data_IF_322683154150
#
_entry.id   IF_322683154150
#
_cell.length_a   1.000
_cell.length_b   1.000
_cell.length_c   1.000
_cell.angle_alpha   90.00
_cell.angle_beta   90.00
_cell.angle_gamma   90.00
#
_symmetry.space_group_name_H-M   'P 1'
#
loop_
_entity.id
_entity.type
_entity.pdbx_description
1 polymer ?
#
# COMPACT_ATOMS: atom_id res chain seq x y z
N UNK A 1 -3.32 -9.06 -0.13
CA UNK A 1 -2.83 -7.28 -0.29
C UNK A 1 -1.48 -7.70 -1.31
N UNK A 2 -1.33 -6.67 -1.76
CA UNK A 2 0.00 -6.00 -2.87
C UNK A 2 1.27 -5.81 -1.65
N UNK A 3 1.10 -5.00 -0.98
CA UNK A 3 1.83 -4.52 0.02
C UNK A 3 2.46 -5.99 1.10
N UNK A 4 1.94 -6.83 1.43
CA UNK A 4 2.30 -8.30 1.80
C UNK A 4 3.02 -8.76 1.09
N UNK A 5 3.49 -8.43 -0.25
CA UNK A 5 4.13 -9.21 -1.03
C UNK A 5 5.38 -8.47 -1.65
N UNK A 6 5.29 -6.87 -1.51
CA UNK A 6 7.19 -6.45 -2.13
C UNK A 6 8.09 -6.49 -0.57
N UNK A 7 6.86 -6.33 0.87
CA UNK A 7 8.04 -6.87 1.82
C UNK A 7 8.57 -8.07 2.16
N UNK A 8 8.16 -9.16 1.69
CA UNK A 8 8.17 -10.72 1.26
C UNK A 8 9.17 -10.40 0.64
N UNK A 9 9.36 -9.81 -0.96
CA UNK A 9 10.03 -10.24 -1.57
C UNK A 9 11.22 -9.38 -0.96
N UNK A 10 11.09 -8.44 -0.30
CA UNK A 10 12.66 -7.53 0.36
C UNK A 10 13.50 -8.52 1.49
N UNK A 11 12.84 -9.78 2.20
CA UNK A 11 13.20 -10.50 2.96
C UNK A 11 13.24 -9.15 4.12
N UNK A 12 12.23 -8.51 4.48
CA UNK A 12 11.93 -7.84 5.51
C UNK A 12 11.11 -8.86 6.48
N UNK A 13 11.90 -9.10 7.87
CA UNK A 13 10.64 -9.37 8.74
C UNK A 13 9.57 -8.47 9.27
N UNK A 14 8.19 -9.46 9.17
CA UNK A 14 6.73 -8.18 9.24
C UNK A 14 5.82 -8.82 10.40
N UNK A 15 5.65 -8.22 10.89
CA UNK A 15 3.99 -8.42 11.69
C UNK A 15 3.08 -8.27 11.29
N UNK A 16 2.12 -9.27 11.07
CA UNK A 16 1.07 -8.72 10.65
C UNK A 16 -0.35 -8.12 11.13
N UNK A 17 -1.02 -7.36 11.04
CA UNK A 17 -2.39 -6.47 11.49
C UNK A 17 -1.49 -6.12 14.06
N UNK A 18 -0.64 -5.77 13.49
CA UNK A 18 -0.05 -5.38 15.21
C UNK A 18 -1.09 -4.67 15.79
N UNK A 19 -1.25 -5.02 17.10
CA UNK A 19 -2.58 -4.49 18.35
C UNK A 19 -1.21 -3.52 19.20
N UNK A 20 -2.16 -2.42 19.56
CA UNK A 20 -1.59 -1.58 20.79
C UNK A 20 -0.47 -0.89 20.10
N UNK A 21 -0.67 -0.33 19.22
CA UNK A 21 0.71 0.68 18.07
C UNK A 21 0.03 1.82 18.26
N UNK A 22 -1.04 2.36 19.32
CA UNK A 22 -1.84 3.60 19.65
C UNK A 22 -2.09 3.26 21.05
N UNK A 23 -1.85 4.46 21.61
CA UNK A 23 -2.16 4.79 23.42
C UNK A 23 -3.84 4.65 23.55
N UNK A 24 -4.61 5.22 22.84
CA UNK A 24 -5.83 5.69 23.56
C UNK A 24 -6.55 4.69 22.33
N UNK A 25 -6.30 4.61 21.67
CA UNK A 25 -7.07 3.90 21.16
C UNK A 25 -7.13 2.13 19.79
N UNK A 26 -7.54 1.02 19.38
CA UNK A 26 -7.44 -0.21 19.25
C UNK A 26 -7.41 0.01 17.72
N UNK A 27 -6.64 0.75 16.99
CA UNK A 27 -6.48 0.97 16.25
C UNK A 27 -5.26 -0.58 15.49
N UNK A 28 -5.21 -0.84 14.62
CA UNK A 28 -4.92 -1.99 14.04
C UNK A 28 -4.75 -2.03 12.62
N UNK A 29 -3.19 -1.49 11.85
CA UNK A 29 -2.98 -1.13 10.50
C UNK A 29 -2.57 -2.78 10.33
N UNK A 30 -2.84 -2.64 8.53
CA UNK A 30 -2.39 -4.15 8.01
C UNK A 30 -0.94 -4.82 8.40
N UNK A 31 -0.16 -4.13 9.11
CA UNK A 31 1.37 -4.89 9.11
C UNK A 31 2.86 -3.93 9.88
N UNK A 32 4.05 -4.49 10.07
CA UNK A 32 4.60 -3.09 10.69
C UNK A 32 5.74 -4.36 10.47
N UNK A 33 7.13 -3.77 10.39
CA UNK A 33 8.62 -4.62 10.35
C UNK A 33 9.01 -4.76 11.78
N UNK A 34 9.44 -5.88 12.27
CA UNK A 34 10.38 -6.43 13.30
C UNK A 34 11.43 -5.43 13.30
N UNK A 35 11.70 -5.08 12.60
CA UNK A 35 13.57 -4.29 12.69
C UNK A 35 13.06 -3.14 12.13
N UNK A 36 14.11 -2.03 12.80
CA UNK A 36 13.95 -0.60 12.27
C UNK A 36 14.15 -0.67 10.93
N UNK A 37 13.15 0.57 10.98
CA UNK A 37 12.99 1.02 9.22
C UNK A 37 13.79 1.99 8.83
N UNK A 38 13.96 3.24 9.75
CA UNK A 38 14.44 4.38 9.85
C UNK A 38 14.59 5.05 11.29
N UNK A 39 16.09 5.38 11.68
CA UNK A 39 16.28 6.48 12.68
C UNK A 39 15.82 5.21 14.14
N UNK A 40 15.83 4.01 14.02
CA UNK A 40 15.79 3.30 15.02
C UNK A 40 14.58 3.11 15.13
N UNK A 41 12.96 3.47 14.60
CA UNK A 41 11.85 3.13 14.13
C UNK A 41 11.40 2.17 13.29
N UNK A 42 10.00 1.37 13.80
CA UNK A 42 9.55 0.13 12.84
C UNK A 42 8.92 0.94 11.76
N UNK A 43 8.72 0.30 10.81
CA UNK A 43 7.78 0.99 9.76
C UNK A 43 6.33 0.01 10.13
N UNK A 44 5.43 1.11 10.25
CA UNK A 44 3.90 0.47 10.30
C UNK A 44 3.18 1.08 8.99
N UNK A 45 2.34 0.10 8.37
CA UNK A 45 1.25 0.51 7.58
C UNK A 45 0.14 0.09 7.60
N UNK A 46 -0.79 0.55 6.69
CA UNK A 46 -2.17 0.48 6.18
C UNK A 46 -2.79 0.82 5.10
N UNK A 47 -2.87 -0.37 4.36
CA UNK A 47 -3.25 -0.17 2.65
C UNK A 47 -4.70 -0.14 2.14
N UNK A 48 -4.69 0.85 1.05
CA UNK A 48 -6.02 1.27 0.58
C UNK A 48 -5.87 1.20 -0.82
N UNK A 49 -7.00 0.46 -1.96
CA UNK A 49 -7.07 0.43 -3.19
C UNK A 49 -8.31 0.39 -3.51
N UNK A 50 -8.40 2.22 -3.42
CA UNK A 50 -9.15 2.79 -4.09
C UNK A 50 -9.87 2.45 -5.44
N UNK A 51 -10.63 1.97 -6.34
CA UNK A 51 -11.74 2.20 -7.21
C UNK A 51 -11.22 3.37 -8.36
N UNK A 52 -9.99 3.60 -9.17
CA UNK A 52 -10.13 4.76 -10.07
C UNK A 52 -11.69 5.18 -11.02
N UNK A 53 -12.34 4.09 -10.90
CA UNK A 53 -13.36 4.14 -11.66
C UNK A 53 -15.13 4.12 -10.86
N UNK A 54 -14.35 4.21 -9.46
CA UNK A 54 -15.40 4.46 -8.73
C UNK A 54 -16.16 5.45 -9.04
N UNK A 55 -17.60 5.98 -8.88
CA UNK A 55 -18.12 7.13 -9.08
C UNK A 55 -17.92 8.43 -8.32
N UNK A 56 -17.55 8.22 -7.07
CA UNK A 56 -17.20 8.92 -5.72
C UNK A 56 -15.37 9.94 -6.23
N UNK A 57 -15.21 8.74 -7.20
CA UNK A 57 -13.48 9.39 -7.68
C UNK A 57 -13.22 9.59 -9.38
N UNK A 58 -14.51 9.34 -10.46
CA UNK A 58 -14.08 9.21 -11.30
C UNK A 58 -14.16 10.93 -11.67
N UNK A 59 -14.50 11.45 -11.38
CA UNK A 59 -14.15 13.01 -12.17
C UNK A 59 -12.80 13.94 -11.46
N UNK A 60 -12.49 12.91 -10.79
CA UNK A 60 -10.71 13.20 -10.24
C UNK A 60 -10.04 12.73 -11.21
N UNK A 61 -9.83 11.45 -11.24
CA UNK A 61 -9.17 10.42 -11.84
C UNK A 61 -9.29 10.80 -12.80
N UNK A 62 -10.75 11.32 -13.95
CA UNK A 62 -10.74 11.54 -15.48
C UNK A 62 -9.18 12.53 -15.65
N UNK A 63 -9.06 13.40 -14.96
CA UNK A 63 -8.26 14.44 -14.93
C UNK A 63 -6.96 14.59 -14.71
N UNK A 64 -6.46 14.08 -13.46
CA UNK A 64 -5.52 13.44 -12.94
C UNK A 64 -4.75 11.89 -12.54
N UNK A 65 -3.87 11.43 -12.82
CA UNK A 65 -4.13 9.46 -12.26
C UNK A 65 -3.54 9.94 -11.01
N UNK A 66 -4.18 8.82 -9.84
CA UNK A 66 -3.74 8.82 -8.24
C UNK A 66 -4.49 9.85 -7.71
N UNK A 67 -5.15 10.51 -7.74
CA UNK A 67 -5.98 11.54 -7.25
C UNK A 67 -6.81 10.61 -6.10
N UNK A 68 -7.45 9.05 -6.44
CA UNK A 68 -8.67 8.51 -6.00
C UNK A 68 -7.53 8.16 -4.62
N UNK A 69 -6.21 8.00 -4.86
CA UNK A 69 -5.21 7.78 -3.72
C UNK A 69 -5.16 8.56 -2.95
N UNK A 70 -5.19 9.63 -3.22
CA UNK A 70 -4.31 10.63 -2.21
C UNK A 70 -5.51 10.74 -1.39
N UNK A 71 -6.70 11.44 -1.17
CA UNK A 71 -7.76 11.84 -0.09
C UNK A 71 -7.38 10.38 0.87
N UNK A 72 -7.41 8.73 0.54
CA UNK A 72 -7.29 8.18 1.21
C UNK A 72 -6.23 7.94 2.41
N UNK A 73 -4.87 8.29 1.63
CA UNK A 73 -3.52 8.46 1.93
C UNK A 73 -3.30 9.83 3.21
N UNK A 74 -4.57 10.46 2.99
CA UNK A 74 -4.22 11.46 4.21
C UNK A 74 -5.10 11.74 4.82
N UNK A 75 -6.12 10.26 4.95
CA UNK A 75 -7.34 9.89 6.13
C UNK A 75 -6.35 9.31 6.99
N UNK A 76 -5.42 7.84 6.32
CA UNK A 76 -4.65 7.19 6.99
C UNK A 76 -3.81 7.96 7.55
N UNK A 77 -2.75 9.04 7.11
CA UNK A 77 -2.36 9.58 8.01
C UNK A 77 -2.51 10.57 9.43
N UNK A 78 -4.24 11.23 9.29
CA UNK A 78 -4.73 11.54 10.46
C UNK A 78 -5.38 10.42 11.26
N UNK A 79 -5.90 9.66 10.58
CA UNK A 79 -5.65 7.90 11.82
C UNK A 79 -4.55 7.67 12.86
N UNK A 80 -3.31 7.79 12.00
CA UNK A 80 -2.31 7.43 12.67
C UNK A 80 -1.35 8.55 13.27
N UNK A 81 -2.00 9.55 13.03
CA UNK A 81 -1.02 10.74 13.60
C UNK A 81 -0.57 10.74 15.06
N UNK A 82 -1.77 9.87 16.15
CA UNK A 82 -0.70 9.49 17.57
C UNK A 82 -0.39 7.63 17.26
N UNK A 83 -0.18 7.68 16.35
CA UNK A 83 0.96 6.44 16.75
C UNK A 83 2.17 6.54 17.92
N UNK A 84 2.84 4.85 18.35
CA UNK A 84 3.81 5.40 19.49
C UNK A 84 4.56 5.98 18.56
N UNK A 85 5.89 6.42 19.26
CA UNK A 85 7.10 7.19 19.38
C UNK A 85 8.16 5.95 17.90
N UNK A 86 8.07 5.30 18.45
CA UNK A 86 9.02 3.97 18.00
C UNK A 86 8.44 3.37 16.88
N UNK A 87 6.96 4.28 16.27
CA UNK A 87 6.51 3.73 14.89
C UNK A 87 7.03 4.98 14.27
N UNK A 88 7.13 4.64 12.86
CA UNK A 88 6.89 5.25 11.49
C UNK A 88 5.89 4.77 10.90
N UNK A 89 4.87 5.61 10.39
CA UNK A 89 3.42 5.15 9.81
C UNK A 89 3.60 6.10 8.29
N UNK A 90 3.53 5.06 7.56
CA UNK A 90 3.30 5.23 6.25
C UNK A 90 2.18 4.48 5.32
N UNK A 91 0.88 5.52 4.87
CA UNK A 91 -0.37 4.80 4.17
C UNK A 91 0.41 4.35 2.92
N UNK A 92 -0.10 3.06 2.27
CA UNK A 92 -0.10 2.55 1.33
C UNK A 92 -1.31 2.57 0.63
N UNK A 93 -1.26 3.80 -0.26
CA UNK A 93 -2.49 3.94 -1.19
C UNK A 93 -2.38 3.52 -2.60
N UNK A 94 -2.52 2.64 -3.25
CA UNK A 94 -2.37 2.53 -5.08
C UNK A 94 -4.40 2.35 -5.43
N UNK A 95 -4.76 3.02 -6.76
CA UNK A 95 -5.56 2.63 -7.34
C UNK A 95 -5.59 1.35 -8.06
N UNK A 96 -6.91 0.65 -7.58
CA UNK A 96 -6.92 -0.65 -8.85
C UNK A 96 -6.34 -0.54 -9.99
N UNK A 97 -6.43 0.48 -10.68
CA UNK A 97 -5.78 0.40 -12.22
C UNK A 97 -4.49 0.57 -12.12
N UNK A 98 -3.37 0.62 -11.20
CA UNK A 98 -2.04 0.75 -10.69
C UNK A 98 -1.25 2.22 -10.22
N UNK A 99 -2.10 3.38 -10.81
CA UNK A 99 -1.43 4.91 -10.02
C UNK A 99 -1.80 4.41 -8.48
N UNK A 100 -0.57 5.27 -7.71
CA UNK A 100 -0.36 5.61 -6.41
C UNK A 100 -0.10 6.51 -5.96
N UNK A 101 -0.13 7.25 -4.94
CA UNK A 101 0.05 8.36 -4.03
C UNK A 101 1.28 8.86 -4.22
N UNK A 102 1.93 9.59 -3.96
CA UNK A 102 3.32 9.99 -4.19
C UNK A 102 4.43 9.52 -3.21
N UNK A 103 3.61 8.85 -2.07
CA UNK A 103 4.13 8.56 -0.94
C UNK A 103 4.87 7.03 -1.13
N UNK A 104 3.73 5.94 -1.43
CA UNK A 104 3.82 4.76 -1.81
C UNK A 104 4.52 4.81 -2.89
N UNK A 105 4.50 5.68 -3.98
CA UNK A 105 5.10 5.68 -5.57
C UNK A 105 6.83 5.76 -5.20
N UNK A 106 7.25 6.67 -3.59
CA UNK A 106 8.52 7.03 -3.11
C UNK A 106 8.94 5.94 -2.62
N UNK A 107 8.25 5.52 -1.81
CA UNK A 107 8.32 3.88 -0.96
C UNK A 107 8.58 2.33 -1.76
N UNK A 108 7.85 2.19 -2.57
CA UNK A 108 8.10 1.06 -3.57
C UNK A 108 9.11 1.39 -4.19
N UNK A 109 9.36 2.21 -5.24
CA UNK A 109 10.78 2.66 -5.32
C UNK A 109 11.94 2.15 -4.98
N UNK A 110 12.27 2.68 -3.75
CA UNK A 110 13.29 2.72 -2.31
C UNK A 110 13.07 1.16 -2.08
N UNK A 111 12.10 0.79 -2.13
CA UNK A 111 11.88 -0.87 -1.63
C UNK A 111 12.81 -1.50 -2.91
N UNK A 112 12.48 -1.53 -4.29
CA UNK A 112 12.47 -1.99 -5.34
C UNK A 112 14.22 -1.82 -5.43
N UNK A 113 14.44 -0.76 -5.21
CA UNK A 113 16.08 -0.45 -5.46
C UNK A 113 17.25 -0.78 -4.24
N UNK A 114 16.45 -1.36 -3.12
CA UNK A 114 16.79 -1.85 -2.62
C UNK A 114 17.16 -3.51 -3.03
N UNK A 115 16.17 -4.10 -3.05
CA UNK A 115 15.99 -5.54 -3.60
C UNK A 115 17.85 -5.77 -4.65
N UNK A 116 17.20 -4.84 -5.86
CA UNK A 116 18.43 -4.83 -6.81
C UNK A 116 19.81 -4.44 -6.32
N UNK A 117 19.98 -3.70 -5.23
CA UNK A 117 21.43 -3.61 -4.58
C UNK A 117 21.89 -5.00 -3.73
N UNK A 118 20.55 -5.43 -2.88
CA UNK A 118 20.94 -6.54 -2.76
C UNK A 118 21.37 -8.07 -3.06
N UNK A 119 20.29 -7.84 -4.07
CA UNK A 119 20.52 -8.96 -5.05
C UNK A 119 22.02 -9.43 -5.88
N UNK A 120 22.24 -7.81 -6.45
CA UNK A 120 23.18 -7.33 -7.44
C UNK A 120 22.99 -7.71 -8.46
N UNK A 121 21.69 -7.45 -8.71
CA UNK A 121 20.89 -7.47 -10.20
C UNK A 121 19.72 -6.73 -10.22
N UNK A 122 19.95 -5.43 -11.07
CA UNK A 122 19.45 -4.67 -11.61
C UNK A 122 17.67 -4.51 -12.17
N UNK A 123 17.82 -5.93 -12.97
CA UNK A 123 16.16 -6.79 -13.26
C UNK A 123 15.72 -6.68 -12.13
N UNK A 124 16.25 -7.05 -10.84
CA UNK A 124 15.29 -7.56 -9.69
C UNK A 124 14.36 -6.06 -9.65
N UNK A 125 14.73 -5.38 -9.45
CA UNK A 125 13.61 -3.66 -10.01
C UNK A 125 12.81 -4.07 -10.66
N UNK A 126 12.77 -4.51 -11.42
CA UNK A 126 11.50 -4.50 -12.85
C UNK A 126 10.92 -5.75 -12.30
N UNK A 127 11.25 -6.75 -12.30
CA UNK A 127 10.50 -8.31 -11.58
C UNK A 127 9.89 -8.05 -10.47
N UNK A 128 10.38 -6.93 -8.93
CA UNK A 128 9.37 -6.48 -8.19
C UNK A 128 8.26 -5.39 -8.78
N UNK A 129 8.30 -4.77 -9.15
CA UNK A 129 7.48 -4.09 -9.70
C UNK A 129 6.59 -4.78 -10.87
N UNK A 130 6.91 -5.56 -11.97
CA UNK A 130 5.60 -6.44 -12.29
C UNK A 130 5.22 -7.25 -11.70
N UNK A 131 5.80 -8.22 -10.60
CA UNK A 131 5.04 -8.61 -9.43
C UNK A 131 4.10 -8.20 -8.46
N UNK A 132 4.09 -6.54 -8.52
CA UNK A 132 2.98 -5.77 -7.87
C UNK A 132 1.88 -5.65 -8.73
N UNK A 133 2.55 -5.33 -10.15
CA UNK A 133 1.43 -5.33 -11.23
C UNK A 133 0.90 -6.45 -11.85
N UNK A 134 1.23 -7.33 -11.84
CA UNK A 134 0.62 -9.14 -11.93
C UNK A 134 -0.88 -9.12 -10.80
N UNK A 135 -0.62 -8.99 -9.12
CA UNK A 135 -1.55 -8.74 -7.69
C UNK A 135 -2.24 -8.03 -8.42
N UNK A 136 -1.93 -6.82 -8.72
CA UNK A 136 -3.38 -5.37 -8.72
C UNK A 136 -4.02 -6.05 -10.00
N UNK A 137 -3.49 -6.53 -10.93
CA UNK A 137 -4.51 -7.06 -11.93
C UNK A 137 -5.27 -8.37 -11.20
N UNK A 138 -4.69 -9.24 -10.68
CA UNK A 138 -5.76 -10.24 -10.01
C UNK A 138 -6.82 -9.51 -8.89
N UNK A 139 -6.01 -8.79 -8.04
CA UNK A 139 -7.44 -8.01 -7.33
C UNK A 139 -8.48 -6.63 -8.41
N UNK A 140 -7.80 -6.47 -9.64
CA UNK A 140 -8.82 -5.72 -10.48
C UNK A 140 -9.42 -6.81 -10.72
N UNK A 141 -9.90 -8.05 -11.49
CA UNK A 141 -10.17 -8.94 -11.58
C UNK A 141 -11.51 -9.47 -10.57
N UNK A 142 -11.07 -9.83 -9.50
CA UNK A 142 -12.14 -10.28 -8.08
C UNK A 142 -13.01 -8.41 -8.10
N UNK A 143 -12.71 -7.19 -8.01
CA UNK A 143 -13.06 -6.34 -8.43
C UNK A 143 -14.36 -6.28 -9.37
N UNK A 144 -14.14 -6.44 -10.10
CA UNK A 144 -14.84 -6.52 -11.35
C UNK A 144 -15.92 -7.91 -11.77
N UNK A 145 -15.52 -9.02 -11.19
CA UNK A 145 -16.47 -9.87 -11.06
C UNK A 145 -17.78 -9.84 -9.83
N UNK A 146 -16.73 -9.34 -8.92
CA UNK A 146 -17.89 -8.88 -7.77
C UNK A 146 -19.04 -7.59 -8.33
N UNK A 147 -18.53 -6.58 -9.38
CA UNK A 147 -19.92 -5.63 -9.41
C UNK A 147 -20.59 -5.94 -10.53
N UNK A 148 -19.83 -7.37 -11.53
CA UNK A 148 -21.19 -7.82 -12.40
C UNK A 148 -21.85 -9.00 -11.81
N UNK A 149 -21.61 -9.14 -10.54
CA UNK A 149 -22.61 -9.99 -9.88
C UNK A 149 -23.32 -9.28 -9.30
N UNK A 150 -23.09 -8.15 -8.66
CA UNK A 150 -23.79 -7.10 -7.96
C UNK A 150 -24.98 -6.25 -8.59
N UNK A 151 -24.62 -6.16 -10.01
CA UNK A 151 -25.50 -5.38 -11.31
C UNK A 151 -26.35 -7.03 -11.95
N UNK A 152 -26.03 -8.08 -11.64
CA UNK A 152 -27.32 -8.83 -12.03
C UNK A 152 -27.93 -9.22 -11.25
N UNK A 153 -27.67 -8.76 -9.97
CA UNK A 153 -28.95 -8.83 -9.06
C UNK A 153 -30.38 -8.02 -8.72
N UNK A 154 -29.75 -6.51 -9.85
CA UNK A 154 -30.81 -5.36 -9.89
C UNK A 154 -31.38 -6.18 -10.97
#
# INVERSE_FOLDING_TARGET
MPTLCVLYISSIPVLKEPSGISVQDGKRPDGCTLTPWRAGKCLAWDVTVPGTLAERYVHLTSKECGLAAIRPSDEKIKKYEHALPSLDFLPICIEVLGPMDPNTSKFIKTLCKMIGVRSGDNREFFFAINHISCLLQRFLRVCVSENINLNADV
#
